data_IF_138460636525
#
_entry.id   IF_138460636525
#
_cell.length_a   1.000
_cell.length_b   1.000
_cell.length_c   1.000
_cell.angle_alpha   90.00
_cell.angle_beta   90.00
_cell.angle_gamma   90.00
#
_symmetry.space_group_name_H-M   'P 1'
#
loop_
_entity.id
_entity.type
_entity.pdbx_description
1 polymer ?
#
# COMPACT_ATOMS: atom_id res chain seq x y z
N UNK A 1 0.75 -25.43 4.65
CA UNK A 1 0.12 -24.89 3.55
C UNK A 1 0.64 -24.10 2.27
N UNK A 2 0.36 -24.00 1.81
CA UNK A 2 1.04 -23.18 0.14
C UNK A 2 0.64 -22.11 0.29
N UNK A 3 1.18 -20.76 0.29
CA UNK A 3 0.72 -19.49 0.15
C UNK A 3 1.02 -18.76 -1.10
N UNK A 4 0.34 -18.43 -2.12
CA UNK A 4 1.01 -17.36 -3.32
C UNK A 4 0.60 -16.46 -3.12
N UNK A 5 0.58 -15.62 -3.50
CA UNK A 5 0.80 -13.54 -3.73
C UNK A 5 0.89 -13.57 -5.05
N UNK A 6 -0.01 -12.84 -5.66
CA UNK A 6 0.36 -12.23 -6.71
C UNK A 6 -0.16 -10.56 -6.61
N UNK A 7 1.08 -9.72 -6.66
CA UNK A 7 1.46 -8.59 -6.40
C UNK A 7 1.53 -8.02 -8.23
N UNK A 8 0.62 -6.65 -8.08
CA UNK A 8 1.04 -5.83 -9.48
C UNK A 8 1.56 -4.10 -8.67
N UNK A 9 2.23 -3.80 -9.36
CA UNK A 9 3.32 -2.40 -8.94
C UNK A 9 3.11 -1.54 -10.22
N UNK A 10 3.43 -0.24 -9.67
CA UNK A 10 3.07 0.75 -10.94
C UNK A 10 4.14 0.49 -11.66
N UNK A 11 3.76 1.10 -13.25
CA UNK A 11 4.65 0.81 -14.31
C UNK A 11 5.69 2.09 -14.07
N UNK A 12 5.41 3.22 -13.08
CA UNK A 12 7.02 3.97 -12.98
C UNK A 12 7.76 3.62 -12.43
N UNK A 13 6.98 2.63 -11.39
CA UNK A 13 8.23 2.06 -10.60
C UNK A 13 8.95 0.72 -11.30
N UNK A 14 8.38 0.01 -12.47
CA UNK A 14 9.07 -1.24 -12.80
C UNK A 14 9.96 -0.69 -13.60
N UNK A 15 9.85 0.94 -14.30
CA UNK A 15 10.84 0.90 -15.58
C UNK A 15 11.90 1.43 -14.43
N UNK A 16 12.16 2.35 -13.38
CA UNK A 16 13.55 1.83 -12.35
C UNK A 16 14.04 0.60 -12.01
N UNK A 17 12.87 0.05 -11.47
CA UNK A 17 13.45 -1.46 -11.23
C UNK A 17 14.05 -2.62 -12.12
N UNK A 18 12.97 -2.19 -13.01
CA UNK A 18 13.99 -3.03 -14.11
C UNK A 18 15.48 -2.65 -15.04
N UNK A 19 15.46 -1.06 -14.66
CA UNK A 19 16.80 -1.07 -15.08
C UNK A 19 17.77 -1.34 -13.94
N UNK A 20 17.94 -1.27 -13.30
CA UNK A 20 18.47 -2.15 -11.60
C UNK A 20 18.69 -3.09 -11.52
N UNK A 21 17.92 -4.01 -12.40
CA UNK A 21 17.89 -5.68 -12.68
C UNK A 21 18.78 -6.34 -14.01
N UNK A 22 18.57 -5.10 -14.46
CA UNK A 22 18.99 -5.14 -16.14
C UNK A 22 20.90 -5.19 -15.62
N UNK A 23 20.85 -3.61 -15.22
CA UNK A 23 22.54 -3.78 -14.30
C UNK A 23 23.65 -4.39 -13.96
N UNK A 24 22.50 -5.38 -12.79
CA UNK A 24 23.27 -6.18 -11.67
C UNK A 24 23.21 -7.76 -12.59
N UNK A 25 22.65 -7.38 -14.20
CA UNK A 25 22.50 -8.88 -14.54
C UNK A 25 21.43 -10.18 -13.87
N UNK A 26 20.50 -9.68 -13.04
CA UNK A 26 19.85 -10.25 -11.93
C UNK A 26 19.32 -11.24 -12.25
N UNK A 27 19.33 -12.61 -11.56
CA UNK A 27 18.06 -13.66 -12.36
C UNK A 27 16.83 -13.17 -11.48
N UNK A 28 15.85 -14.45 -11.69
CA UNK A 28 15.01 -14.58 -10.87
C UNK A 28 14.91 -14.57 -9.47
N UNK A 29 15.71 -15.19 -9.00
CA UNK A 29 15.80 -14.81 -7.13
C UNK A 29 16.33 -13.50 -6.68
N UNK A 30 17.12 -12.71 -7.91
CA UNK A 30 17.55 -11.26 -7.38
C UNK A 30 16.30 -10.49 -8.00
N UNK A 31 15.67 -10.98 -8.30
CA UNK A 31 14.55 -9.95 -8.95
C UNK A 31 13.31 -9.71 -7.47
N UNK A 32 13.26 -11.17 -6.88
CA UNK A 32 12.69 -11.68 -5.71
C UNK A 32 13.41 -10.74 -4.39
N UNK A 33 14.24 -10.92 -4.51
CA UNK A 33 15.27 -10.27 -3.34
C UNK A 33 15.33 -8.50 -3.45
N UNK A 34 15.27 -8.14 -4.69
CA UNK A 34 15.06 -6.78 -4.91
C UNK A 34 13.73 -6.60 -4.67
N UNK A 35 12.61 -6.81 -5.22
CA UNK A 35 11.20 -6.57 -4.81
C UNK A 35 10.93 -6.12 -3.63
N UNK A 36 11.25 -7.31 -2.78
CA UNK A 36 11.51 -7.19 -0.99
C UNK A 36 12.08 -6.34 -0.38
N UNK A 37 13.55 -6.04 -0.49
CA UNK A 37 14.65 -5.19 -0.33
C UNK A 37 13.64 -3.62 -0.79
N UNK A 38 12.68 -2.97 -1.50
CA UNK A 38 12.24 -1.80 -2.06
C UNK A 38 11.15 -1.86 -1.06
N UNK A 39 10.03 -3.25 -0.77
CA UNK A 39 9.30 -3.01 0.12
C UNK A 39 8.41 -2.46 -0.46
N UNK A 40 7.82 -2.23 -2.21
CA UNK A 40 6.90 -1.85 -2.51
C UNK A 40 5.55 -2.67 -2.32
N UNK A 41 5.12 -1.48 -1.67
CA UNK A 41 3.33 -2.30 -0.85
C UNK A 41 3.81 -3.23 0.14
N UNK A 42 4.57 -2.78 1.18
CA UNK A 42 5.04 -3.65 2.29
C UNK A 42 3.80 -3.92 3.10
N UNK A 43 3.03 -3.11 3.45
CA UNK A 43 1.61 -3.00 3.93
C UNK A 43 1.08 -4.34 4.01
N UNK A 44 1.17 -5.12 2.61
CA UNK A 44 0.38 -6.16 1.55
C UNK A 44 1.16 -7.06 1.20
N UNK A 45 2.55 -7.53 1.78
CA UNK A 45 3.20 -8.49 1.74
C UNK A 45 3.28 -9.46 3.23
N UNK A 46 2.68 -10.49 2.36
CA UNK A 46 2.08 -11.66 3.65
C UNK A 46 2.99 -13.09 3.33
N UNK A 47 4.07 -12.81 2.36
CA UNK A 47 4.53 -14.08 2.29
C UNK A 47 5.38 -14.07 3.17
N UNK A 48 6.38 -13.10 4.10
CA UNK A 48 7.55 -13.13 4.68
C UNK A 48 6.49 -13.91 5.99
N UNK A 49 5.53 -13.35 6.58
CA UNK A 49 4.66 -13.97 7.54
C UNK A 49 4.56 -15.05 7.35
N UNK A 50 3.55 -15.27 6.58
CA UNK A 50 3.06 -16.35 5.76
C UNK A 50 4.65 -17.94 6.65
N UNK A 51 5.58 -17.29 6.31
CA UNK A 51 6.51 -18.54 6.61
C UNK A 51 7.61 -18.36 7.73
N UNK A 52 7.32 -17.53 8.71
CA UNK A 52 7.54 -16.94 10.39
C UNK A 52 6.76 -17.91 10.48
N UNK A 53 4.66 -17.85 10.22
CA UNK A 53 4.15 -19.63 10.52
C UNK A 53 4.71 -20.82 10.32
N UNK A 54 5.31 -20.92 9.91
CA UNK A 54 5.65 -22.30 9.41
C UNK A 54 5.12 -22.86 7.89
N UNK A 55 4.67 -21.88 6.70
CA UNK A 55 4.21 -22.08 5.42
C UNK A 55 4.73 -21.87 4.28
N UNK A 56 5.08 -22.82 3.55
CA UNK A 56 5.32 -22.44 2.55
C UNK A 56 4.82 -21.15 1.39
N UNK A 57 5.26 -20.13 1.34
CA UNK A 57 4.57 -18.67 1.07
C UNK A 57 5.78 -17.84 -0.11
N UNK A 58 4.99 -17.63 -1.05
CA UNK A 58 5.58 -16.80 -1.83
C UNK A 58 4.58 -15.82 -3.09
N UNK A 59 5.31 -14.25 -3.32
CA UNK A 59 5.28 -13.28 -3.50
C UNK A 59 5.72 -13.60 -5.43
N UNK A 60 4.38 -13.41 -6.07
CA UNK A 60 4.79 -12.84 -7.58
C UNK A 60 4.44 -11.23 -7.95
N UNK A 61 5.58 -10.47 -8.42
CA UNK A 61 4.95 -9.41 -8.92
C UNK A 61 4.52 -9.66 -10.93
N UNK A 62 3.02 -9.89 -10.76
CA UNK A 62 3.16 -10.59 -12.08
C UNK A 62 3.11 -9.83 -13.14
N UNK A 63 3.16 -8.17 -12.90
CA UNK A 63 2.69 -7.18 -14.36
C UNK A 63 4.05 -6.48 -14.18
N UNK A 64 5.49 -7.21 -13.79
CA UNK A 64 6.46 -7.17 -15.04
C UNK A 64 6.69 -8.29 -15.80
N UNK A 65 6.59 -8.07 -17.01
CA UNK A 65 7.26 -8.46 -18.44
C UNK A 65 8.52 -9.54 -18.24
N UNK A 66 9.43 -8.15 -17.91
CA UNK A 66 10.79 -8.83 -17.68
C UNK A 66 11.18 -9.62 -16.69
N UNK A 67 10.65 -9.74 -15.96
CA UNK A 67 11.16 -10.95 -14.60
C UNK A 67 9.84 -11.76 -14.95
N UNK A 68 8.85 -12.45 -15.86
CA UNK A 68 8.02 -12.93 -15.73
C UNK A 68 8.62 -13.65 -16.95
N UNK A 69 9.81 -12.65 -17.82
CA UNK A 69 10.64 -13.61 -18.74
C UNK A 69 11.84 -14.12 -18.19
N UNK A 70 12.23 -13.84 -17.10
CA UNK A 70 13.08 -14.44 -16.70
C UNK A 70 12.75 -15.93 -15.84
N UNK A 71 11.98 -15.57 -15.45
CA UNK A 71 11.48 -17.14 -14.53
C UNK A 71 10.45 -18.01 -15.79
N UNK A 72 10.05 -17.71 -16.61
CA UNK A 72 9.91 -18.38 -17.80
C UNK A 72 11.06 -19.31 -18.56
N UNK A 73 12.22 -18.45 -18.72
CA UNK A 73 12.98 -19.07 -19.11
C UNK A 73 13.86 -19.82 -18.38
N UNK A 74 13.99 -19.98 -17.08
CA UNK A 74 14.16 -21.24 -16.00
C UNK A 74 12.91 -22.48 -16.13
N UNK A 75 11.90 -22.07 -16.12
CA UNK A 75 11.19 -22.90 -15.35
C UNK A 75 10.36 -23.52 -16.37
N UNK A 76 10.01 -22.73 -17.47
CA UNK A 76 8.97 -23.28 -18.85
C UNK A 76 9.76 -24.07 -19.65
N UNK A 77 9.04 -25.47 -20.53
CA UNK A 77 9.26 -26.02 -21.11
C UNK A 77 9.35 -25.36 -22.62
N UNK A 78 8.19 -24.69 -22.53
CA UNK A 78 7.89 -23.81 -23.75
C UNK A 78 8.32 -22.70 -24.41
N UNK A 79 8.71 -22.67 -25.69
CA UNK A 79 9.44 -21.59 -25.87
C UNK A 79 8.69 -20.03 -26.54
N UNK A 80 7.15 -19.81 -26.52
CA UNK A 80 6.81 -18.77 -26.86
C UNK A 80 5.28 -18.98 -25.71
N UNK A 81 5.28 -17.64 -25.26
CA UNK A 81 4.31 -17.61 -24.13
C UNK A 81 3.27 -16.44 -23.76
N UNK A 82 2.35 -16.07 -23.79
CA UNK A 82 1.92 -14.96 -23.43
C UNK A 82 1.87 -14.69 -21.63
N UNK A 83 2.13 -13.36 -21.12
CA UNK A 83 1.82 -13.34 -19.75
C UNK A 83 0.91 -14.20 -19.19
N UNK A 84 -0.11 -14.00 -19.22
CA UNK A 84 -0.62 -14.88 -18.79
C UNK A 84 -0.76 -16.21 -18.75
N UNK A 85 -0.35 -17.39 -20.05
CA UNK A 85 0.33 -18.73 -19.40
C UNK A 85 1.19 -18.65 -18.62
N UNK A 86 2.22 -17.73 -18.42
CA UNK A 86 3.10 -18.12 -17.13
C UNK A 86 2.96 -17.58 -16.05
N UNK A 87 1.77 -17.08 -15.90
CA UNK A 87 1.13 -16.74 -14.55
C UNK A 87 0.29 -18.21 -14.51
N UNK A 88 -0.66 -18.42 -15.41
CA UNK A 88 -0.99 -20.35 -14.98
C UNK A 88 0.24 -21.38 -14.69
N UNK A 89 1.11 -21.49 -15.36
CA UNK A 89 2.41 -22.36 -15.00
C UNK A 89 3.07 -21.96 -13.77
N UNK A 90 3.19 -20.76 -13.25
CA UNK A 90 3.77 -20.13 -12.00
C UNK A 90 2.53 -21.34 -10.72
N UNK A 91 0.94 -21.15 -11.15
CA UNK A 91 0.20 -21.26 -10.39
C UNK A 91 0.66 -23.17 -10.43
N UNK A 92 0.74 -23.72 -11.62
CA UNK A 92 1.11 -25.31 -11.19
C UNK A 92 2.63 -25.83 -10.97
N UNK A 93 3.41 -24.44 -11.02
CA UNK A 93 4.60 -24.72 -10.18
C UNK A 93 4.99 -24.54 -8.49
N UNK A 94 3.99 -23.71 -8.51
CA UNK A 94 3.86 -22.99 -7.19
C UNK A 94 3.09 -24.25 -6.07
N UNK A 95 1.84 -24.85 -6.60
CA UNK A 95 0.46 -25.43 -6.54
C UNK A 95 -0.07 -24.92 -5.25
N UNK A 96 -0.34 -23.44 -4.82
CA UNK A 96 -0.68 -23.04 -3.66
C UNK A 96 -2.31 -23.36 -3.15
N UNK A 97 -2.24 -24.02 -1.96
CA UNK A 97 -3.31 -24.13 -1.50
C UNK A 97 -4.10 -22.85 -1.08
N UNK A 98 -3.46 -21.74 -1.55
CA UNK A 98 -4.13 -20.42 -1.02
C UNK A 98 -3.92 -19.38 -2.15
N UNK A 99 -4.40 -19.23 -3.12
CA UNK A 99 -4.02 -17.63 -4.31
C UNK A 99 -4.33 -16.83 -3.89
N UNK A 100 -3.63 -15.62 -3.78
CA UNK A 100 -4.24 -14.41 -2.88
C UNK A 100 -3.70 -13.21 -4.07
N UNK A 101 -4.56 -12.63 -5.13
CA UNK A 101 -4.52 -11.50 -5.71
C UNK A 101 -4.62 -10.42 -5.53
N UNK A 102 -3.63 -9.54 -5.61
CA UNK A 102 -4.12 -8.00 -5.13
C UNK A 102 -4.48 -7.03 -6.25
N UNK A 103 -4.67 -7.51 -7.39
CA UNK A 103 -5.44 -6.62 -8.68
C UNK A 103 -6.51 -7.81 -9.67
N UNK A 104 -7.38 -8.24 -8.39
CA UNK A 104 -8.33 -8.97 -9.10
C UNK A 104 -9.20 -8.33 -9.92
N UNK A 105 -8.82 -7.16 -10.52
CA UNK A 105 -9.29 -6.60 -12.19
C UNK A 105 -8.52 -6.83 -13.26
N UNK A 106 -7.26 -6.62 -13.05
CA UNK A 106 -6.15 -7.15 -14.26
C UNK A 106 -6.48 -8.74 -14.34
N UNK A 107 -6.80 -9.56 -12.90
CA UNK A 107 -6.40 -10.65 -13.06
C UNK A 107 -7.79 -11.28 -12.08
N UNK A 108 -9.35 -11.45 -13.23
CA UNK A 108 -10.67 -11.15 -12.55
C UNK A 108 -10.67 -12.78 -12.44
N UNK A 109 -11.68 -12.92 -12.59
CA UNK A 109 -12.69 -14.68 -12.40
C UNK A 109 -12.32 -15.09 -13.75
N UNK A 110 -11.97 -14.45 -15.14
CA UNK A 110 -11.56 -15.21 -15.80
C UNK A 110 -10.48 -15.69 -16.02
N UNK A 111 -9.32 -15.02 -15.78
CA UNK A 111 -8.31 -15.96 -15.23
C UNK A 111 -8.24 -17.11 -14.25
N UNK A 112 -9.07 -16.62 -12.99
CA UNK A 112 -9.41 -17.71 -12.16
C UNK A 112 -9.60 -18.94 -12.60
N UNK A 113 -10.85 -18.96 -13.61
CA UNK A 113 -10.85 -20.10 -14.28
C UNK A 113 -10.46 -20.77 -15.71
N UNK A 114 -9.14 -20.18 -15.90
CA UNK A 114 -8.18 -20.36 -17.00
C UNK A 114 -6.95 -21.21 -16.51
N UNK A 115 -6.75 -21.31 -14.55
CA UNK A 115 -5.80 -22.01 -14.04
C UNK A 115 -6.68 -24.01 -14.37
N UNK A 116 -5.35 -24.44 -14.14
CA UNK A 116 -5.18 -25.77 -15.18
C UNK A 116 -5.86 -26.45 -13.44
N UNK A 117 -5.43 -26.07 -12.39
CA UNK A 117 -5.38 -26.89 -11.14
C UNK A 117 -6.20 -25.84 -10.13
N UNK A 118 -7.29 -25.58 -9.86
CA UNK A 118 -8.09 -24.45 -9.16
C UNK A 118 -7.61 -24.50 -7.55
N UNK A 119 -6.53 -23.25 -6.88
CA UNK A 119 -6.37 -23.44 -5.15
C UNK A 119 -7.51 -23.27 -4.57
N UNK A 120 -7.18 -24.22 -3.45
CA UNK A 120 -8.22 -24.82 -2.26
C UNK A 120 -9.03 -23.23 -2.14
N UNK A 121 -8.24 -22.34 -1.79
CA UNK A 121 -9.07 -20.64 -1.43
C UNK A 121 -8.43 -19.62 -2.58
N UNK A 122 -9.24 -18.77 -3.25
CA UNK A 122 -8.63 -17.47 -4.16
C UNK A 122 -9.62 -16.63 -3.51
N UNK A 123 -8.35 -15.36 -2.94
CA UNK A 123 -8.74 -14.36 -2.82
C UNK A 123 -8.57 -13.52 -3.56
N UNK A 124 -8.80 -12.32 -3.56
CA UNK A 124 -8.90 -11.21 -4.28
C UNK A 124 -8.67 -9.92 -3.35
N UNK A 125 -8.01 -8.84 -3.68
CA UNK A 125 -8.03 -7.53 -3.12
C UNK A 125 -8.28 -6.16 -3.63
N UNK A 126 -9.45 -5.20 -2.91
CA UNK A 126 -9.29 -4.47 -3.80
C UNK A 126 -9.77 -2.97 -3.10
N UNK A 127 -9.50 -2.24 -2.86
CA UNK A 127 -9.49 -0.80 -2.03
C UNK A 127 -9.46 0.30 -3.04
N UNK A 128 -9.86 0.10 -4.15
CA UNK A 128 -9.81 1.30 -5.23
C UNK A 128 -11.30 1.04 -6.30
N UNK A 129 -11.95 2.34 -7.17
CA UNK A 129 -13.24 2.20 -7.92
C UNK A 129 -13.01 0.89 -8.46
N UNK A 130 -14.12 0.50 -8.81
CA UNK A 130 -14.69 -0.83 -9.90
C UNK A 130 -15.08 -0.65 -10.77
N UNK A 131 -14.41 -1.05 -12.14
CA UNK A 131 -15.02 -0.87 -13.46
C UNK A 131 -16.06 -1.94 -13.25
N UNK A 132 -17.36 -1.47 -13.60
CA UNK A 132 -18.94 -2.08 -14.04
C UNK A 132 -18.84 -3.97 -14.54
N UNK A 133 -17.99 -3.86 -15.50
CA UNK A 133 -17.93 -5.15 -16.43
C UNK A 133 -16.39 -6.20 -15.33
N UNK A 134 -16.07 -5.87 -14.36
CA UNK A 134 -15.54 -6.98 -13.33
C UNK A 134 -16.37 -7.83 -13.09
N UNK A 135 -16.18 -9.14 -13.62
CA UNK A 135 -16.26 -10.59 -12.61
C UNK A 135 -15.38 -11.09 -11.31
N UNK A 136 -15.96 -11.10 -10.60
CA UNK A 136 -15.68 -11.41 -8.97
C UNK A 136 -16.36 -12.75 -8.74
N UNK A 137 -17.15 -13.50 -9.48
CA UNK A 137 -17.81 -15.20 -9.38
C UNK A 137 -16.79 -16.15 -9.62
N UNK A 138 -15.30 -16.38 -9.67
CA UNK A 138 -14.64 -17.40 -9.34
C UNK A 138 -13.88 -17.25 -8.18
N UNK A 139 -13.53 -15.98 -7.18
CA UNK A 139 -12.82 -15.92 -6.05
C UNK A 139 -13.94 -16.30 -5.13
N UNK A 140 -13.74 -17.16 -3.90
CA UNK A 140 -13.64 -17.39 -2.56
C UNK A 140 -14.24 -15.97 -2.04
N UNK A 141 -13.25 -15.24 -1.66
CA UNK A 141 -13.38 -13.57 -1.19
C UNK A 141 -13.06 -12.83 -1.70
N UNK A 142 -13.30 -11.37 -1.52
CA UNK A 142 -12.83 -10.28 -2.17
C UNK A 142 -12.66 -9.58 -0.74
N UNK A 143 -11.39 -9.30 -0.39
CA UNK A 143 -11.29 -8.34 0.80
C UNK A 143 -10.66 -6.50 0.31
N UNK A 144 -11.38 -6.00 1.37
CA UNK A 144 -10.95 -4.85 0.94
C UNK A 144 -10.69 -3.85 2.69
N UNK A 145 -10.42 -2.59 2.84
CA UNK A 145 -10.19 -1.75 3.80
C UNK A 145 -11.31 -0.52 3.46
N UNK A 146 -12.17 -0.75 2.53
CA UNK A 146 -13.47 -0.02 1.94
C UNK A 146 -14.67 -0.74 2.28
N UNK A 147 -15.39 -0.85 2.86
CA UNK A 147 -16.58 -1.57 3.25
C UNK A 147 -17.90 -0.60 2.26
N UNK A 148 -17.89 0.67 2.11
CA UNK A 148 -18.21 1.18 0.57
C UNK A 148 -18.43 0.35 -0.49
N UNK A 149 -17.43 -0.40 -0.88
CA UNK A 149 -17.39 -1.36 -2.24
C UNK A 149 -18.38 -2.74 -2.22
N UNK A 150 -18.47 -2.72 -0.75
CA UNK A 150 -19.11 -3.89 -0.33
C UNK A 150 -20.10 -4.46 -1.94
N UNK A 151 -21.25 -3.93 -1.56
CA UNK A 151 -22.67 -4.07 -2.49
C UNK A 151 -22.19 -3.68 -3.68
N UNK A 152 -21.28 -3.27 -4.46
CA UNK A 152 -20.80 -3.13 -5.93
C UNK A 152 -20.22 -4.72 -6.25
N UNK A 153 -19.55 -5.48 -5.15
CA UNK A 153 -18.42 -6.46 -5.41
C UNK A 153 -19.36 -7.34 -5.35
N UNK A 154 -20.59 -7.40 -4.27
CA UNK A 154 -21.82 -8.42 -4.74
C UNK A 154 -22.57 -8.40 -5.82
N UNK A 155 -22.99 -7.21 -6.22
CA UNK A 155 -23.57 -7.00 -7.93
C UNK A 155 -22.33 -7.65 -9.02
N UNK A 156 -21.55 -7.50 -8.77
CA UNK A 156 -20.24 -8.25 -9.67
C UNK A 156 -20.10 -9.32 -9.37
N UNK A 157 -20.50 -10.39 -8.76
CA UNK A 157 -20.55 -11.89 -8.09
C UNK A 157 -19.86 -12.42 -7.15
N UNK A 158 -18.95 -11.21 -6.05
CA UNK A 158 -18.09 -11.62 -5.30
C UNK A 158 -19.02 -12.71 -4.14
N UNK A 159 -19.04 -13.43 -3.58
CA UNK A 159 -19.13 -14.25 -2.51
C UNK A 159 -19.29 -13.66 -1.35
N UNK A 160 -18.48 -13.38 -1.35
CA UNK A 160 -17.90 -13.02 0.66
C UNK A 160 -16.87 -11.64 0.60
N UNK A 161 -17.13 -10.26 0.04
CA UNK A 161 -16.75 -9.49 0.51
C UNK A 161 -16.22 -9.38 1.67
N UNK A 162 -15.06 -8.97 2.32
CA UNK A 162 -14.67 -9.15 3.60
C UNK A 162 -13.76 -7.75 4.14
N UNK A 163 -14.03 -7.35 5.03
CA UNK A 163 -13.23 -6.30 5.81
C UNK A 163 -11.51 -6.85 6.27
N UNK A 164 -10.60 -6.24 5.34
CA UNK A 164 -9.48 -6.69 5.65
C UNK A 164 -8.17 -5.19 5.84
N UNK A 165 -8.13 -5.67 7.00
CA UNK A 165 -6.40 -4.30 7.26
C UNK A 165 -5.15 -4.91 6.29
N UNK A 166 -4.64 -3.62 5.85
CA UNK A 166 -2.72 -4.07 5.52
C UNK A 166 -2.30 -4.35 7.03
N UNK A 167 -1.60 -4.40 6.85
CA UNK A 167 -0.35 -4.51 8.06
C UNK A 167 1.07 -4.50 7.46
N UNK A 168 2.23 -3.98 8.93
CA UNK A 168 3.28 -3.92 8.46
C UNK A 168 4.34 -5.20 8.87
N UNK A 169 5.11 -5.36 7.80
CA UNK A 169 6.26 -6.31 8.14
C UNK A 169 7.49 -5.95 9.05
N UNK A 170 7.35 -5.89 10.60
CA UNK A 170 7.87 -5.93 11.55
C UNK A 170 9.50 -6.08 11.17
N UNK A 171 9.95 -7.32 10.49
CA UNK A 171 11.52 -7.13 10.25
C UNK A 171 11.83 -6.31 9.46
N UNK A 172 10.99 -6.20 8.18
CA UNK A 172 10.93 -5.07 6.88
C UNK A 172 11.65 -3.88 8.12
N UNK A 173 10.57 -2.96 9.21
CA UNK A 173 10.58 -1.94 9.53
C UNK A 173 12.03 -1.93 10.46
N UNK A 174 12.16 -3.13 11.38
CA UNK A 174 13.62 -3.26 11.93
C UNK A 174 14.95 -3.01 10.59
N UNK A 175 14.94 -3.35 9.68
CA UNK A 175 15.74 -2.96 9.05
C UNK A 175 16.02 -1.74 8.31
N UNK A 176 14.80 -0.29 8.97
CA UNK A 176 14.86 0.62 8.27
C UNK A 176 16.38 1.35 9.58
N UNK A 177 17.04 2.37 8.79
CA UNK A 177 17.58 3.16 9.72
C UNK A 177 16.83 4.29 9.84
N UNK A 178 17.43 5.05 11.24
CA UNK A 178 16.96 5.88 11.87
C UNK A 178 17.41 6.83 11.25
N UNK A 179 16.42 7.47 10.38
CA UNK A 179 16.55 9.07 10.22
C UNK A 179 16.53 10.65 10.53
N UNK A 180 17.71 11.52 10.01
CA UNK A 180 17.44 12.69 10.53
C UNK A 180 16.16 13.69 10.29
N UNK A 181 15.62 14.41 10.79
CA UNK A 181 14.38 15.02 10.58
C UNK A 181 14.74 16.13 9.55
N UNK A 182 14.32 15.98 8.37
CA UNK A 182 14.67 16.81 6.91
C UNK A 182 13.62 17.98 6.70
N UNK A 183 12.33 17.17 6.80
CA UNK A 183 10.81 17.25 6.50
C UNK A 183 10.24 18.18 7.69
N UNK A 184 9.39 19.26 7.49
CA UNK A 184 8.60 19.66 8.81
C UNK A 184 7.40 18.88 8.73
N UNK A 185 6.58 19.31 7.50
CA UNK A 185 5.18 18.31 7.07
C UNK A 185 5.81 17.78 5.72
N UNK A 186 4.97 16.42 5.98
CA UNK A 186 5.42 15.77 4.35
C UNK A 186 4.08 14.91 3.90
N UNK A 187 4.05 14.90 3.31
CA UNK A 187 2.73 13.93 2.14
C UNK A 187 3.11 13.54 1.23
N UNK A 188 2.86 12.02 0.92
CA UNK A 188 3.10 11.17 0.10
C UNK A 188 1.75 11.09 -0.91
N UNK A 189 1.37 10.68 -2.17
CA UNK A 189 -0.04 10.24 -2.97
C UNK A 189 0.18 10.66 -4.44
N UNK A 190 -0.96 10.36 -4.90
CA UNK A 190 -1.20 10.80 -6.19
C UNK A 190 -1.84 12.06 -6.28
N UNK A 191 -1.48 13.10 -7.19
CA UNK A 191 -2.70 13.92 -7.51
C UNK A 191 -3.12 13.73 -9.02
N UNK A 192 -4.48 13.87 -9.04
CA UNK A 192 -5.58 13.25 -9.83
C UNK A 192 -7.15 13.50 -9.65
N UNK A 193 -7.61 13.00 -10.68
CA UNK A 193 -9.06 13.30 -10.71
C UNK A 193 -10.14 12.44 -9.81
N UNK A 194 -9.65 11.80 -8.79
CA UNK A 194 -10.07 10.76 -7.93
C UNK A 194 -9.86 11.18 -6.59
N UNK A 195 -9.15 12.03 -6.55
CA UNK A 195 -8.59 12.65 -5.12
C UNK A 195 -8.42 14.41 -5.32
N UNK A 196 -10.21 14.60 -5.37
CA UNK A 196 -10.26 16.42 -6.06
C UNK A 196 -10.32 16.89 -4.29
N UNK A 197 -10.64 16.05 -3.13
CA UNK A 197 -10.58 16.77 -1.86
C UNK A 197 -9.10 17.20 -1.42
N UNK A 198 -8.44 16.35 -1.74
CA UNK A 198 -7.30 15.96 -1.58
C UNK A 198 -6.10 17.30 -2.13
N UNK A 199 -6.22 17.11 -3.47
CA UNK A 199 -5.91 18.36 -4.42
C UNK A 199 -6.10 19.35 -4.03
N UNK A 200 -7.65 19.68 -3.00
CA UNK A 200 -8.09 21.12 -2.59
C UNK A 200 -6.83 21.56 -1.31
N UNK A 201 -7.33 20.32 -0.52
CA UNK A 201 -6.58 20.49 1.00
C UNK A 201 -4.88 20.87 0.75
N UNK A 202 -4.04 19.92 -0.68
CA UNK A 202 -2.54 20.43 -0.51
C UNK A 202 -2.65 22.08 -1.29
N UNK A 203 -3.46 22.53 -1.94
CA UNK A 203 -4.04 24.01 -2.38
C UNK A 203 -3.64 24.70 -1.61
N UNK A 204 -4.80 24.78 -0.65
CA UNK A 204 -5.28 25.02 0.86
C UNK A 204 -3.80 25.39 1.87
N UNK A 205 -3.46 24.12 2.13
CA UNK A 205 -2.18 24.16 3.10
C UNK A 205 -1.40 24.69 2.28
N UNK A 206 -0.66 25.04 0.88
CA UNK A 206 0.38 25.85 0.14
C UNK A 206 -0.31 27.79 0.70
N UNK A 207 -1.37 27.80 -0.24
CA UNK A 207 -1.81 28.91 0.15
C UNK A 207 -1.74 29.57 1.83
N UNK A 208 -1.78 29.26 2.84
CA UNK A 208 -2.68 29.21 3.87
C UNK A 208 -1.05 29.47 4.59
N UNK A 209 0.17 28.19 4.60
CA UNK A 209 1.60 28.52 4.92
C UNK A 209 2.40 29.41 4.44
N UNK A 210 2.07 30.73 3.27
CA UNK A 210 2.31 31.93 2.56
C UNK A 210 2.26 33.08 3.96
N UNK A 211 0.70 32.61 4.52
CA UNK A 211 0.25 33.62 5.17
C UNK A 211 0.62 33.40 7.16
N UNK A 212 1.01 32.40 7.31
CA UNK A 212 1.40 32.31 8.59
C UNK A 212 2.43 33.14 9.14
N UNK A 213 2.31 33.84 10.27
CA UNK A 213 3.67 34.25 10.78
C UNK A 213 4.88 33.99 11.50
N UNK A 214 4.70 32.42 11.67
CA UNK A 214 5.71 31.07 11.77
C UNK A 214 6.16 30.54 10.87
N UNK A 215 7.29 30.34 10.46
CA UNK A 215 7.51 29.40 8.53
C UNK A 215 7.28 28.34 9.27
N UNK A 216 7.04 27.17 8.28
CA UNK A 216 7.52 26.18 8.37
C UNK A 216 7.27 25.74 6.96
N UNK A 217 7.93 24.42 6.60
CA UNK A 217 8.21 23.60 5.25
C UNK A 217 7.06 22.91 4.98
N UNK A 218 6.49 22.90 3.96
CA UNK A 218 5.91 21.96 3.29
C UNK A 218 6.71 20.91 2.25
N UNK A 219 6.57 19.65 2.14
CA UNK A 219 7.25 18.91 1.14
C UNK A 219 6.14 17.63 0.54
N UNK A 220 6.05 17.89 -0.71
CA UNK A 220 4.64 17.12 -1.51
C UNK A 220 5.80 15.82 -2.18
N UNK A 221 5.74 14.79 -2.21
CA UNK A 221 5.54 13.47 -3.41
C UNK A 221 5.22 12.89 -3.60
N UNK A 222 4.67 14.04 -4.76
CA UNK A 222 3.27 13.31 -5.92
C UNK A 222 3.57 12.80 -7.02
N UNK A 223 2.96 11.67 -6.83
CA UNK A 223 2.81 11.14 -8.93
C UNK A 223 1.78 11.54 -9.12
N UNK A 224 1.84 12.26 -10.07
CA UNK A 224 0.63 12.50 -11.23
C UNK A 224 1.16 11.91 -12.76
N UNK A 225 0.00 11.72 -13.97
CA UNK A 225 0.34 11.98 -15.09
C UNK A 225 0.01 13.22 -15.99
N UNK A 226 -0.29 14.59 -15.05
CA UNK A 226 -0.15 15.21 -15.90
C UNK A 226 0.71 16.54 -14.93
N UNK A 227 2.00 17.06 -14.83
CA UNK A 227 2.29 18.03 -13.99
C UNK A 227 1.87 19.55 -14.43
N UNK A 228 1.06 19.62 -15.71
CA UNK A 228 0.36 20.89 -15.90
C UNK A 228 -0.58 21.47 -14.63
N UNK A 229 -1.25 20.10 -14.98
CA UNK A 229 -2.40 20.21 -14.12
C UNK A 229 -2.14 20.97 -12.28
N UNK A 230 -1.27 20.67 -11.95
CA UNK A 230 -0.65 21.20 -10.75
C UNK A 230 -0.46 22.69 -10.20
N UNK A 231 -1.48 23.30 -9.25
CA UNK A 231 -1.49 24.67 -8.85
C UNK A 231 0.12 25.04 -8.97
N UNK A 232 0.53 26.53 -9.08
CA UNK A 232 1.95 27.26 -8.95
C UNK A 232 2.29 26.81 -7.61
N UNK A 233 1.13 27.32 -6.53
CA UNK A 233 1.28 27.57 -5.09
C UNK A 233 1.43 25.92 -4.76
N UNK A 234 1.34 24.62 -4.78
CA UNK A 234 1.42 23.48 -5.12
C UNK A 234 2.70 23.07 -5.26
N UNK A 235 3.45 23.21 -6.42
CA UNK A 235 4.50 22.90 -7.39
C UNK A 235 5.33 23.37 -6.38
N UNK A 236 5.43 24.76 -5.74
CA UNK A 236 6.60 25.05 -4.96
C UNK A 236 7.04 24.36 -3.78
N UNK A 237 6.19 23.22 -3.96
CA UNK A 237 6.50 22.22 -2.61
C UNK A 237 6.51 20.37 -2.65
N UNK A 238 7.05 20.60 -4.36
CA UNK A 238 6.66 19.53 -4.69
C UNK A 238 8.17 18.86 -4.90
N UNK A 239 8.37 17.13 -4.70
CA UNK A 239 9.57 16.94 -4.43
C UNK A 239 9.14 15.62 -5.51
N UNK A 240 10.27 14.76 -6.48
CA UNK A 240 9.93 13.36 -6.86
C UNK A 240 9.39 12.51 -6.10
N UNK A 241 8.14 11.67 -6.80
CA UNK A 241 7.27 10.79 -6.11
C UNK A 241 8.29 9.41 -5.61
N UNK A 242 8.00 9.51 -4.34
CA UNK A 242 9.31 7.96 -3.87
C UNK A 242 7.67 7.02 -3.66
N UNK A 243 8.32 5.81 -3.52
CA UNK A 243 8.09 4.53 -3.36
C UNK A 243 8.72 3.45 -2.66
N UNK A 244 8.08 2.30 -1.50
CA UNK A 244 8.68 1.50 -0.54
C UNK A 244 9.19 2.28 0.06
N UNK A 245 10.87 1.50 -0.18
CA UNK A 245 11.76 1.90 1.04
C UNK A 245 12.09 3.55 0.76
N UNK A 246 12.08 3.95 -0.26
CA UNK A 246 12.31 5.81 0.14
C UNK A 246 11.69 6.48 0.66
N UNK A 247 10.24 5.95 0.09
CA UNK A 247 8.87 6.24 0.74
C UNK A 247 8.91 6.45 2.47
N UNK A 248 8.85 5.29 2.80
CA UNK A 248 9.29 5.14 4.10
C UNK A 248 10.32 5.90 4.86
N UNK A 249 11.81 6.09 4.55
CA UNK A 249 12.75 6.73 4.84
C UNK A 249 12.27 8.09 4.65
N UNK A 250 11.67 9.06 3.84
CA UNK A 250 10.72 9.98 3.65
C UNK A 250 10.04 10.24 5.37
N UNK A 251 9.14 9.35 4.90
CA UNK A 251 8.10 9.79 6.58
C UNK A 251 8.92 9.22 7.44
N UNK A 252 10.24 8.71 8.11
CA UNK A 252 11.37 8.78 9.14
C UNK A 252 11.59 9.89 9.28
N UNK A 253 12.51 10.86 7.88
CA UNK A 253 12.42 11.76 7.76
C UNK A 253 12.00 13.32 8.24
N UNK A 254 10.19 12.85 8.31
CA UNK A 254 9.58 13.72 8.41
C UNK A 254 9.42 14.51 9.84
N UNK A 255 9.04 15.27 10.51
CA UNK A 255 8.84 15.47 11.64
C UNK A 255 7.14 15.26 11.99
N UNK A 256 6.47 15.64 10.89
CA UNK A 256 4.63 14.87 10.61
C UNK A 256 4.65 14.70 9.41
N UNK A 257 3.62 14.10 8.98
CA UNK A 257 2.88 13.95 7.72
C UNK A 257 1.34 13.31 7.98
N UNK A 258 0.67 14.01 7.04
CA UNK A 258 -0.54 13.88 6.45
C UNK A 258 -0.95 13.10 5.81
N UNK A 259 -2.70 12.65 6.21
CA UNK A 259 -3.40 11.34 5.17
C UNK A 259 -4.91 11.81 4.95
N UNK A 260 -5.07 12.26 3.77
CA UNK A 260 -6.94 12.13 3.63
C UNK A 260 -7.11 11.39 2.44
N UNK A 261 -8.12 10.42 2.71
CA UNK A 261 -8.38 9.58 1.71
C UNK A 261 -8.98 9.57 0.35
N UNK A 262 -8.90 8.88 -0.19
CA UNK A 262 -9.69 9.09 -1.79
C UNK A 262 -11.22 9.27 -1.50
N UNK A 263 -11.81 10.21 -2.93
CA UNK A 263 -12.58 10.61 -2.51
C UNK A 263 -13.85 9.69 -2.16
N UNK A 264 -13.63 8.70 -2.73
CA UNK A 264 -14.84 7.64 -3.13
C UNK A 264 -14.61 7.05 -1.89
N UNK A 265 -13.79 6.89 -0.62
CA UNK A 265 -13.78 6.32 0.62
C UNK A 265 -14.96 7.09 1.64
N UNK A 266 -15.56 6.38 2.14
CA UNK A 266 -16.43 6.74 3.69
C UNK A 266 -15.35 6.63 4.75
N UNK A 267 -16.36 7.05 5.68
CA UNK A 267 -15.88 7.25 7.13
C UNK A 267 -15.24 5.95 7.75
N UNK A 268 -15.84 4.61 7.20
CA UNK A 268 -15.71 3.24 7.40
C UNK A 268 -14.31 2.31 6.90
N UNK A 269 -14.03 3.44 5.65
CA UNK A 269 -12.66 2.97 4.89
C UNK A 269 -11.52 3.58 5.80
N UNK A 270 -10.36 2.60 5.26
CA UNK A 270 -9.16 2.62 6.19
C UNK A 270 -7.79 2.68 4.86
N UNK A 271 -7.12 3.72 4.93
CA UNK A 271 -5.97 3.73 3.98
C UNK A 271 -4.91 2.59 4.59
N UNK A 272 -4.00 2.29 3.67
CA UNK A 272 -2.58 1.87 3.99
C UNK A 272 -1.79 2.19 4.54
N UNK A 273 -1.75 3.30 3.94
CA UNK A 273 -1.27 4.69 4.41
C UNK A 273 -1.07 5.23 6.19
N UNK A 274 -1.74 4.72 6.98
CA UNK A 274 -1.94 4.68 8.58
C UNK A 274 -0.76 4.28 8.93
N UNK A 275 -1.01 2.95 8.34
CA UNK A 275 0.06 1.67 8.90
C UNK A 275 2.06 2.33 8.60
N UNK A 276 1.49 2.44 7.40
CA UNK A 276 3.11 2.67 6.78
C UNK A 276 3.72 4.13 7.99
N UNK A 277 3.13 5.08 7.58
CA UNK A 277 3.46 6.20 8.61
C UNK A 277 3.51 5.88 10.61
N UNK A 278 2.63 4.96 10.40
CA UNK A 278 2.57 5.22 12.01
C UNK A 278 3.76 3.81 12.25
N UNK A 279 4.06 3.25 11.16
CA UNK A 279 5.25 1.84 11.68
C UNK A 279 6.52 2.36 11.66
N UNK A 280 6.53 3.42 10.88
CA UNK A 280 8.22 4.16 10.88
C UNK A 280 8.32 5.45 11.82
N UNK A 281 7.53 4.89 13.14
CA UNK A 281 7.26 5.97 14.12
C UNK A 281 7.29 7.49 13.80
N UNK A 282 6.37 8.00 12.79
CA UNK A 282 6.56 9.59 12.21
C UNK A 282 4.81 9.58 12.91
N UNK A 283 4.65 11.12 13.58
CA UNK A 283 3.06 11.46 14.14
C UNK A 283 2.31 12.19 12.64
N UNK A 284 1.26 11.09 12.96
CA UNK A 284 0.60 11.12 11.67
C UNK A 284 -0.78 11.92 11.81
N UNK A 285 -1.04 12.86 11.51
CA UNK A 285 -2.22 13.80 11.02
C UNK A 285 -2.93 13.44 9.79
N UNK A 286 -4.25 12.99 10.48
CA UNK A 286 -5.05 11.94 10.11
C UNK A 286 -6.38 12.79 9.97
N UNK A 287 -6.73 13.23 8.57
CA UNK A 287 -8.52 13.46 7.67
C UNK A 287 -9.66 13.36 8.90
N UNK A 288 -9.90 14.10 9.57
CA UNK A 288 -11.09 13.44 9.98
C UNK A 288 -12.50 12.72 9.44
N UNK A 289 -12.37 12.81 7.56
CA UNK A 289 -12.97 11.38 7.24
C UNK A 289 -12.55 10.10 7.28
N UNK A 290 -11.06 10.00 7.80
CA UNK A 290 -10.53 8.88 7.66
C UNK A 290 -11.21 7.48 8.64
N UNK A 291 -11.08 6.53 8.88
CA UNK A 291 -11.73 5.48 9.93
C UNK A 291 -10.32 5.47 11.20
N UNK A 292 -10.40 5.59 12.09
CA UNK A 292 -9.36 5.11 13.15
C UNK A 292 -10.11 4.24 14.03
N UNK A 293 -11.31 4.48 13.89
CA UNK A 293 -11.77 3.39 14.40
C UNK A 293 -11.68 2.18 14.99
N UNK A 294 -11.41 1.49 16.35
CA UNK A 294 -10.72 0.21 16.59
C UNK A 294 -8.98 0.41 16.05
N UNK A 295 -8.40 1.22 15.54
CA UNK A 295 -7.14 1.22 14.63
C UNK A 295 -6.09 1.87 15.75
N UNK A 296 -6.47 2.96 15.64
CA UNK A 296 -5.86 4.18 16.53
C UNK A 296 -6.52 4.71 17.53
N UNK A 297 -5.96 5.12 18.92
CA UNK A 297 -6.77 6.49 19.56
C UNK A 297 -5.94 7.38 19.66
N UNK A 298 -6.69 8.60 19.29
CA UNK A 298 -6.19 10.00 20.03
C UNK A 298 -5.27 10.71 20.29
N UNK A 299 -4.06 9.55 21.25
CA UNK A 299 -3.07 9.57 21.81
C UNK A 299 -2.20 9.16 20.70
N UNK A 300 -2.55 8.18 19.61
CA UNK A 300 -2.14 7.79 18.14
C UNK A 300 -1.76 8.39 17.37
N UNK A 301 -2.59 8.97 17.21
CA UNK A 301 -2.94 10.12 16.01
C UNK A 301 -3.43 11.35 16.05
N UNK A 302 -2.85 12.43 15.28
CA UNK A 302 -3.48 13.96 15.02
C UNK A 302 -4.76 14.10 14.32
N UNK A 303 -5.81 13.91 14.69
CA UNK A 303 -7.09 13.85 13.51
C UNK A 303 -7.21 15.95 13.69
N UNK A 304 -7.60 16.03 12.33
CA UNK A 304 -7.48 17.24 11.51
C UNK A 304 -8.91 17.26 10.62
N UNK A 305 -9.34 18.33 10.27
CA UNK A 305 -10.65 18.71 9.69
C UNK A 305 -10.41 19.94 8.51
N UNK A 306 -9.73 20.61 8.60
CA UNK A 306 -9.11 21.81 7.64
C UNK A 306 -7.65 21.82 7.35
N UNK A 307 -7.73 22.83 6.58
CA UNK A 307 -6.29 22.87 6.06
C UNK A 307 -5.47 23.95 8.01
N UNK A 308 -6.50 25.04 8.14
CA UNK A 308 -6.04 25.70 9.09
C UNK A 308 -5.62 24.71 10.44
N UNK A 309 -6.60 24.23 10.76
CA UNK A 309 -6.83 23.12 12.02
C UNK A 309 -5.34 22.46 11.77
N UNK A 310 -4.93 21.47 10.51
CA UNK A 310 -3.39 21.01 10.69
C UNK A 310 -2.77 21.97 10.89
N UNK A 311 -2.50 23.23 10.39
CA UNK A 311 -1.28 24.11 10.33
C UNK A 311 -1.04 24.45 12.22
N UNK A 312 -2.83 24.48 12.81
CA UNK A 312 -2.52 25.07 14.50
C UNK A 312 -2.16 23.64 15.14
N UNK A 313 -2.34 22.88 14.97
CA UNK A 313 -2.12 21.67 16.05
C UNK A 313 -0.76 21.34 15.66
N UNK A 314 -0.02 21.50 14.16
CA UNK A 314 1.29 21.15 13.91
C UNK A 314 2.43 22.01 14.74
N UNK A 315 1.53 23.53 14.70
CA UNK A 315 2.35 24.52 15.34
C UNK A 315 2.44 24.77 16.76
N UNK A 316 1.31 24.33 17.16
CA UNK A 316 1.21 24.20 18.72
C UNK A 316 1.82 22.79 19.12
N UNK A 317 2.01 22.12 18.61
CA UNK A 317 2.47 20.31 18.73
C UNK A 317 4.44 20.55 18.71
N UNK A 318 4.04 21.67 18.06
CA UNK A 318 6.17 21.53 17.57
C UNK A 318 6.30 22.55 18.83
N UNK A 319 5.62 23.45 19.21
CA UNK A 319 6.93 23.64 20.44
C UNK A 319 6.62 23.17 21.66
N UNK A 320 5.79 22.26 21.70
CA UNK A 320 6.10 21.32 22.94
C UNK A 320 7.22 20.31 22.86
N UNK A 321 7.75 19.95 23.76
CA UNK A 321 9.21 19.61 23.86
C UNK A 321 8.80 17.92 23.68
N UNK A 322 9.40 17.47 22.60
CA UNK A 322 8.93 15.87 22.29
C UNK A 322 7.68 15.84 21.93
N UNK A 323 6.33 16.17 21.95
CA UNK A 323 5.56 15.58 22.57
C UNK A 323 5.00 15.11 20.58
N UNK A 324 5.59 15.42 19.57
CA UNK A 324 5.47 14.66 18.53
C UNK A 324 6.11 13.56 18.16
N UNK A 325 7.02 13.55 18.53
CA UNK A 325 7.99 12.59 18.51
C UNK A 325 6.96 11.36 19.68
N UNK A 326 6.68 11.92 20.68
CA UNK A 326 5.55 10.74 21.67
C UNK A 326 4.60 10.10 21.11
N UNK A 327 3.93 11.20 20.31
CA UNK A 327 2.82 10.63 19.74
C UNK A 327 2.68 9.54 18.50
N UNK A 328 3.98 10.15 17.67
CA UNK A 328 4.52 9.15 16.52
C UNK A 328 4.96 7.76 17.56
N UNK A 329 5.58 7.47 18.18
CA UNK A 329 5.86 6.61 18.94
C UNK A 329 4.74 5.47 19.97
N UNK A 330 3.92 6.44 20.16
CA UNK A 330 2.86 5.98 20.00
C UNK A 330 2.35 4.65 19.19
N UNK A 331 1.76 5.68 18.24
CA UNK A 331 1.43 4.98 16.92
C UNK A 331 2.17 3.59 16.28
N UNK A 332 3.03 4.18 16.65
CA UNK A 332 4.64 2.92 16.35
C UNK A 332 4.01 1.81 16.96
N UNK A 333 3.88 1.68 18.30
CA UNK A 333 4.18 0.76 19.30
C UNK A 333 2.43 0.23 19.04
N UNK A 334 1.48 0.93 18.23
CA UNK A 334 0.43 0.30 18.33
C UNK A 334 0.24 -0.34 16.57
N UNK A 335 0.79 -0.24 16.06
CA UNK A 335 0.93 -0.76 14.94
C UNK A 335 1.94 -1.74 14.64
N UNK A 336 3.06 -2.25 15.40
CA UNK A 336 3.72 -3.10 15.69
C UNK A 336 3.02 -4.09 16.59
N UNK A 337 2.52 -3.59 17.86
CA UNK A 337 1.54 -4.54 18.37
C UNK A 337 0.20 -4.96 18.02
N UNK A 338 -0.24 -4.80 17.16
CA UNK A 338 -1.46 -4.72 16.69
C UNK A 338 -1.96 -4.83 15.23
N UNK A 339 -1.10 -4.43 14.64
CA UNK A 339 -1.25 -4.02 13.19
C UNK A 339 -0.04 -4.71 11.87
N UNK A 340 0.09 -6.12 12.45
CA UNK A 340 1.72 -6.71 11.84
C UNK A 340 1.28 -7.84 10.43
N UNK A 341 1.93 -7.66 9.97
CA UNK A 341 1.66 -9.18 8.95
C UNK A 341 1.77 -9.96 9.57
N UNK A 342 1.70 -10.44 10.69
CA UNK A 342 1.83 -12.07 11.21
C UNK A 342 0.48 -11.90 11.63
N UNK A 343 -0.15 -10.94 12.85
CA UNK A 343 -1.44 -10.58 13.00
C UNK A 343 -2.08 -10.69 11.46
N UNK A 344 -2.34 -10.12 10.53
CA UNK A 344 -3.16 -10.13 9.41
C UNK A 344 -3.34 -11.57 8.85
N UNK A 345 -1.73 -12.47 8.37
CA UNK A 345 -1.91 -13.62 8.13
C UNK A 345 -2.85 -14.63 8.74
N UNK A 346 -2.52 -14.81 10.47
CA UNK A 346 -3.48 -15.26 11.00
C UNK A 346 -5.04 -14.95 10.95
N UNK A 347 -5.27 -13.60 10.78
CA UNK A 347 -6.59 -13.27 10.63
C UNK A 347 -7.22 -13.97 9.68
N UNK A 348 -6.20 -14.08 8.28
CA UNK A 348 -6.15 -14.60 6.85
C UNK A 348 -6.59 -15.83 6.99
N UNK A 349 -5.96 -16.96 7.54
CA UNK A 349 -6.11 -18.13 8.22
C UNK A 349 -7.22 -18.81 8.48
N UNK A 350 -7.77 -17.93 9.85
CA UNK A 350 -8.83 -17.86 10.59
C UNK A 350 -9.56 -18.01 9.72
N UNK A 351 -9.99 -16.72 8.49
CA UNK A 351 -11.04 -16.37 8.08
C UNK A 351 -11.32 -17.87 6.61
N UNK A 352 -10.12 -18.35 6.14
CA UNK A 352 -10.07 -19.34 5.18
C UNK A 352 -10.31 -20.67 5.79
N UNK A 353 -9.93 -20.90 6.84
CA UNK A 353 -10.73 -22.59 7.84
C UNK A 353 -11.62 -22.42 8.07
N UNK A 354 -12.41 -21.57 8.41
CA UNK A 354 -13.84 -21.19 8.33
C UNK A 354 -15.28 -21.56 7.02
N UNK A 355 -14.25 -21.69 6.48
CA UNK A 355 -14.91 -21.53 4.66
C UNK A 355 -14.96 -23.13 4.65
#
# INVERSE_FOLDING_TARGET
>A
MKFLQFISNYESYLVTFNQRLREAHGSWDDAQRMYYHDGFLMPHYLSAAFSELGHEANSIVFNNPVTQQIWAQTHSSNKVRSELDILVEQVDFYQPDILYIMDPITLDSAFVRRLNRRPSVVIGWRAAPIHPQIDFSAFDFIFSSVPALFEQMKYQGAKRPTYFLPGVDTVYLGGLTRQEKRFEISFSGQYGPFHGNRNRLLLELSQQQLQQRERFELAYFLATGDMLAIPAGVFAHIHPPVWGRSMLDMYAASKATFHIPIDMADTNSTAMRLFEVAGVGTPLFLHSSSNVYGIFSEDEVIRFSSAQDLIEKFLKLRRESGRLEEIGALGQRKCIAEHNSVIRSKQLLSICGGA
#
